data_IF_286578213720
#
_entry.id   IF_286578213720
#
_cell.length_a   1.000
_cell.length_b   1.000
_cell.length_c   1.000
_cell.angle_alpha   90.00
_cell.angle_beta   90.00
_cell.angle_gamma   90.00
#
_symmetry.space_group_name_H-M   'P 1'
#
loop_
_entity.id
_entity.type
_entity.pdbx_description
1 polymer ?
#
# COMPACT_ATOMS: atom_id res chain seq x y z
N UNK A 1 9.24 -22.13 10.08
CA UNK A 1 7.57 -21.93 10.36
C UNK A 1 7.16 -21.37 9.22
N UNK A 2 6.24 -21.71 7.62
CA UNK A 2 6.23 -20.40 6.76
C UNK A 2 5.12 -19.91 7.06
N UNK A 3 5.01 -18.76 7.86
CA UNK A 3 4.22 -17.93 8.52
C UNK A 3 3.62 -17.27 7.17
N UNK A 4 2.06 -17.89 7.22
CA UNK A 4 1.05 -17.28 5.97
C UNK A 4 1.08 -15.90 5.96
N UNK A 5 0.88 -15.30 4.72
CA UNK A 5 1.54 -13.62 4.64
C UNK A 5 -0.33 -13.62 4.63
N UNK A 6 -0.72 -12.11 5.21
CA UNK A 6 -2.09 -11.73 5.20
C UNK A 6 -2.59 -12.01 3.49
N UNK A 7 -1.78 -11.36 2.60
CA UNK A 7 -1.80 -11.14 1.02
C UNK A 7 -2.04 -12.55 0.53
N UNK A 8 -2.27 -13.59 1.22
CA UNK A 8 -2.43 -14.28 0.49
C UNK A 8 -4.03 -15.44 1.38
N UNK A 9 -4.76 -14.61 1.93
CA UNK A 9 -5.65 -14.60 2.10
C UNK A 9 -6.67 -13.24 1.12
N UNK A 10 -6.45 -12.69 0.65
CA UNK A 10 -7.17 -11.47 0.29
C UNK A 10 -7.08 -11.50 -1.48
N UNK A 11 -5.88 -12.58 -1.88
CA UNK A 11 -5.38 -12.57 -3.22
C UNK A 11 -4.61 -13.93 -3.73
N UNK A 12 -5.76 -15.02 -3.26
CA UNK A 12 -5.02 -16.04 -3.53
C UNK A 12 -4.86 -16.69 -5.14
N UNK A 13 -5.53 -15.85 -5.96
CA UNK A 13 -5.11 -16.01 -7.39
C UNK A 13 -4.51 -14.69 -8.07
N UNK A 14 -3.80 -14.17 -8.89
CA UNK A 14 -3.28 -13.08 -9.33
C UNK A 14 -2.89 -13.36 -10.82
N UNK A 15 -2.54 -12.52 -11.64
CA UNK A 15 -2.19 -12.82 -12.82
C UNK A 15 -0.77 -12.46 -13.47
N UNK A 16 -0.20 -11.19 -12.16
CA UNK A 16 1.19 -10.96 -11.70
C UNK A 16 1.67 -10.64 -10.30
N UNK A 17 2.34 -11.01 -10.09
CA UNK A 17 2.89 -10.70 -8.70
C UNK A 17 4.86 -10.09 -8.82
N UNK A 18 4.85 -9.60 -7.96
CA UNK A 18 6.55 -8.73 -7.45
C UNK A 18 6.80 -9.06 -6.62
N UNK A 19 7.73 -9.85 -5.47
CA UNK A 19 8.37 -9.66 -4.53
C UNK A 19 9.44 -9.17 -4.08
N UNK A 20 9.86 -7.97 -2.92
CA UNK A 20 11.19 -7.41 -2.97
C UNK A 20 11.31 -7.48 -1.55
N UNK A 21 12.58 -7.70 -1.08
CA UNK A 21 13.37 -8.33 -0.12
C UNK A 21 14.49 -7.36 0.64
N UNK A 22 14.65 -6.84 1.46
CA UNK A 22 15.92 -6.49 2.35
C UNK A 22 16.10 -6.55 3.93
N UNK A 23 17.38 -6.73 4.08
CA UNK A 23 17.66 -6.68 5.48
C UNK A 23 17.96 -5.67 6.03
N UNK A 24 17.37 -5.43 6.73
CA UNK A 24 17.70 -3.97 8.24
C UNK A 24 17.79 -4.87 9.17
N UNK A 25 19.36 -3.99 9.91
CA UNK A 25 19.64 -4.58 10.80
C UNK A 25 19.50 -3.75 12.34
N UNK A 26 17.84 -3.89 12.37
CA UNK A 26 16.71 -3.38 13.56
C UNK A 26 16.33 -4.39 14.15
N UNK A 27 15.67 -4.28 15.43
CA UNK A 27 14.35 -4.86 15.65
C UNK A 27 13.06 -4.48 14.67
N UNK A 28 12.36 -5.61 14.84
CA UNK A 28 11.07 -5.34 14.04
C UNK A 28 10.28 -4.29 14.13
N UNK A 29 10.28 -3.78 15.66
CA UNK A 29 9.66 -2.42 16.33
C UNK A 29 10.08 -1.81 15.70
N UNK A 30 11.74 -1.57 15.65
CA UNK A 30 11.95 -0.20 15.26
C UNK A 30 11.69 -0.09 13.69
N UNK A 31 11.90 -1.05 12.96
CA UNK A 31 11.43 -1.25 11.54
C UNK A 31 10.09 -0.97 11.17
N UNK A 32 9.39 -1.25 11.99
CA UNK A 32 7.87 -1.01 11.81
C UNK A 32 7.01 0.20 11.76
N UNK A 33 7.78 1.00 13.50
CA UNK A 33 7.77 2.30 13.41
C UNK A 33 8.24 3.70 12.67
N UNK A 34 9.65 2.93 11.90
CA UNK A 34 9.97 3.76 10.81
C UNK A 34 9.36 3.99 9.70
N UNK A 35 8.91 2.64 9.13
CA UNK A 35 7.86 2.70 8.21
C UNK A 35 6.56 3.11 8.14
N UNK A 36 5.70 3.48 9.37
CA UNK A 36 5.00 4.26 9.68
C UNK A 36 5.12 5.98 9.85
N UNK A 37 6.08 6.15 10.07
CA UNK A 37 6.34 7.58 10.39
C UNK A 37 7.37 7.87 9.12
N UNK A 38 8.20 7.36 8.26
CA UNK A 38 8.90 8.01 7.08
C UNK A 38 7.46 9.04 6.10
N UNK A 39 8.31 9.97 5.84
CA UNK A 39 8.10 10.72 5.11
C UNK A 39 8.72 10.32 3.62
N UNK A 40 7.85 10.33 2.72
CA UNK A 40 8.31 10.18 1.45
C UNK A 40 8.39 11.17 0.75
N UNK A 41 8.11 12.56 0.77
CA UNK A 41 8.19 13.72 0.66
C UNK A 41 9.67 14.33 0.72
N UNK A 42 10.09 13.60 1.95
CA UNK A 42 11.78 13.91 2.17
C UNK A 42 12.63 13.68 0.95
N UNK A 43 12.61 13.05 -0.20
CA UNK A 43 12.75 13.12 -0.74
C UNK A 43 12.57 13.44 -2.59
N UNK A 44 12.89 14.26 -3.00
CA UNK A 44 12.58 15.02 -4.45
C UNK A 44 12.26 14.40 -4.79
N UNK A 45 13.46 12.84 -5.53
CA UNK A 45 12.74 12.17 -6.61
C UNK A 45 11.93 11.55 -6.17
N UNK A 46 11.58 10.58 -4.85
CA UNK A 46 10.50 10.32 -4.45
C UNK A 46 9.35 10.77 -4.69
N UNK A 47 8.92 11.86 -3.99
CA UNK A 47 7.98 12.98 -4.35
C UNK A 47 7.70 13.07 -5.66
N UNK A 48 8.49 13.32 -6.48
CA UNK A 48 8.24 13.78 -8.37
C UNK A 48 7.54 12.38 -8.89
N UNK A 49 8.02 11.29 -8.62
CA UNK A 49 7.73 9.97 -8.75
C UNK A 49 6.03 9.36 -8.58
N UNK A 50 5.61 10.02 -7.08
CA UNK A 50 4.87 9.04 -6.86
C UNK A 50 3.57 10.47 -7.16
N UNK A 51 3.85 11.71 -7.69
CA UNK A 51 2.99 12.87 -7.73
C UNK A 51 2.74 12.57 -9.33
N UNK A 52 3.91 12.03 -10.53
CA UNK A 52 3.60 11.52 -11.40
C UNK A 52 3.00 10.27 -11.40
N UNK A 53 2.73 9.55 -10.44
CA UNK A 53 1.81 8.36 -10.59
C UNK A 53 0.51 8.49 -9.94
N UNK A 54 0.63 10.17 -9.65
CA UNK A 54 -0.72 10.50 -9.19
C UNK A 54 -1.29 10.35 -7.72
N UNK A 55 -0.26 10.09 -6.73
CA UNK A 55 -0.57 9.59 -5.18
C UNK A 55 -0.01 10.98 -4.39
N UNK A 56 -0.31 10.73 -3.36
CA UNK A 56 0.19 11.99 -2.49
C UNK A 56 -0.51 13.65 -3.11
N UNK A 57 -1.75 13.20 -3.87
CA UNK A 57 -2.69 14.72 -4.20
C UNK A 57 -3.20 15.45 -3.54
N UNK A 58 -3.99 14.97 -2.50
CA UNK A 58 -4.08 15.12 -1.10
C UNK A 58 -3.25 15.24 0.14
N UNK A 59 -2.32 15.06 -0.25
CA UNK A 59 -1.47 15.14 1.17
C UNK A 59 -0.44 16.74 0.90
N UNK A 60 -0.50 17.61 1.73
CA UNK A 60 -0.05 18.67 1.26
C UNK A 60 1.34 19.24 1.58
N UNK A 61 2.15 18.19 2.90
CA UNK A 61 3.19 18.65 2.96
C UNK A 61 4.08 17.46 3.04
N UNK A 62 3.69 16.26 3.50
CA UNK A 62 3.98 15.11 3.99
C UNK A 62 2.94 14.07 3.62
N UNK A 63 3.90 12.64 2.70
CA UNK A 63 3.29 11.70 2.37
C UNK A 63 3.84 10.44 3.19
N UNK A 64 3.22 9.64 4.44
CA UNK A 64 3.39 8.58 4.96
C UNK A 64 3.07 7.38 4.24
N UNK A 65 3.08 6.27 4.54
CA UNK A 65 2.21 5.05 3.98
C UNK A 65 0.64 5.09 4.82
N UNK A 66 0.27 5.57 5.07
CA UNK A 66 -1.03 5.77 5.69
C UNK A 66 -1.81 7.44 5.81
N UNK A 67 -0.65 8.35 4.82
CA UNK A 67 -1.69 9.16 4.10
C UNK A 67 -2.14 8.71 2.37
N UNK A 68 -1.39 7.67 2.16
CA UNK A 68 -2.11 7.07 1.36
C UNK A 68 -3.34 5.87 1.05
N UNK A 69 -3.78 6.28 1.90
CA UNK A 69 -5.25 5.91 2.43
C UNK A 69 -6.07 7.27 2.11
N UNK A 70 -5.41 8.67 2.12
CA UNK A 70 -6.21 9.56 0.99
C UNK A 70 -6.53 9.73 -0.31
N UNK A 71 -5.51 8.37 -0.80
CA UNK A 71 -5.12 8.81 -2.62
C UNK A 71 -5.90 7.39 -2.61
N UNK A 72 -6.99 6.74 -2.18
CA UNK A 72 -7.52 5.83 -2.64
C UNK A 72 -7.33 4.22 -1.84
N UNK A 73 -6.28 4.35 -1.26
CA UNK A 73 -5.95 2.95 -0.60
C UNK A 73 -6.29 2.64 0.83
N UNK A 74 -6.77 1.55 1.24
CA UNK A 74 -7.46 0.62 2.54
C UNK A 74 -6.68 -0.13 3.03
N UNK A 75 -6.36 0.20 4.35
CA UNK A 75 -5.89 -0.87 4.80
C UNK A 75 -6.76 -1.95 5.36
N UNK A 76 -6.26 -3.13 4.43
CA UNK A 76 -6.67 -4.61 4.47
C UNK A 76 -6.86 -4.87 5.87
N UNK A 77 -5.25 -4.58 6.51
CA UNK A 77 -5.23 -5.73 8.00
C UNK A 77 -4.02 -5.03 8.47
N UNK A 78 -3.59 -5.58 9.51
CA UNK A 78 -1.97 -4.55 10.27
C UNK A 78 -2.05 -5.87 11.22
N UNK A 79 -0.70 -6.40 11.46
CA UNK A 79 -0.03 -7.06 12.47
C UNK A 79 1.29 -6.49 12.87
N UNK A 80 1.10 -5.96 14.18
CA UNK A 80 1.81 -4.95 14.79
C UNK A 80 3.02 -5.96 14.61
N UNK A 81 4.18 -5.26 14.30
CA UNK A 81 5.81 -5.16 14.15
C UNK A 81 5.91 -6.09 13.24
N UNK A 82 5.14 -6.75 12.50
CA UNK A 82 5.12 -8.06 11.37
C UNK A 82 4.78 -7.51 10.13
N UNK A 83 3.34 -7.01 9.85
CA UNK A 83 2.97 -6.78 8.75
C UNK A 83 1.62 -5.65 8.17
N UNK A 84 1.81 -5.28 7.55
CA UNK A 84 0.46 -3.98 7.01
C UNK A 84 0.40 -4.15 5.84
N UNK A 85 -1.25 -4.15 5.66
CA UNK A 85 -1.14 -5.14 4.10
C UNK A 85 -2.37 -3.59 3.67
N UNK A 86 -2.08 -3.16 2.77
CA UNK A 86 -2.42 -2.01 2.14
C UNK A 86 -3.42 -3.02 1.01
N UNK A 87 -4.17 -2.69 0.62
CA UNK A 87 -5.32 -2.54 -0.85
C UNK A 87 -5.59 -1.28 -1.62
N UNK A 88 -5.70 -1.62 -3.13
CA UNK A 88 -5.96 -0.71 -4.35
C UNK A 88 -7.08 -1.38 -4.92
N UNK A 89 -7.83 -0.85 -5.64
CA UNK A 89 -8.78 -1.11 -6.59
C UNK A 89 -8.84 -0.18 -7.72
N UNK A 90 -8.55 -0.91 -8.84
CA UNK A 90 -9.13 0.54 -9.77
C UNK A 90 -8.67 0.15 -11.67
N UNK A 91 -9.00 0.76 -12.74
CA UNK A 91 -8.88 0.48 -13.86
C UNK A 91 -7.19 1.79 -13.83
N UNK A 92 -6.42 1.04 -13.47
CA UNK A 92 -4.77 1.37 -13.51
C UNK A 92 -4.14 1.87 -14.78
N UNK A 93 -4.75 1.66 -16.16
CA UNK A 93 -4.68 1.68 -17.32
C UNK A 93 -5.44 2.91 -17.88
N UNK A 94 -6.50 3.38 -17.27
CA UNK A 94 -7.30 4.76 -18.03
C UNK A 94 -6.39 6.07 -17.16
N UNK A 95 -6.15 7.19 -17.34
CA UNK A 95 -5.36 8.33 -17.05
C UNK A 95 -6.04 8.90 -15.64
N UNK A 96 -7.46 8.58 -15.17
CA UNK A 96 -7.45 8.92 -13.85
C UNK A 96 -7.01 7.91 -12.96
N UNK A 97 -7.10 6.36 -13.50
CA UNK A 97 -6.97 5.17 -12.49
C UNK A 97 -8.85 4.75 -12.80
N UNK A 98 -9.82 5.65 -12.29
CA UNK A 98 -11.32 4.83 -11.98
C UNK A 98 -11.01 4.62 -10.34
N UNK A 99 -10.24 4.93 -9.80
CA UNK A 99 -10.16 4.11 -8.40
C UNK A 99 -11.79 4.25 -7.59
N UNK A 100 -11.54 2.80 -7.05
CA UNK A 100 -12.66 2.11 -6.00
C UNK A 100 -12.42 2.65 -5.06
N UNK A 101 -13.50 2.72 -3.72
CA UNK A 101 -14.05 2.53 -2.56
C UNK A 101 -13.82 1.30 -1.83
N UNK A 102 -12.58 1.22 -1.21
CA UNK A 102 -12.40 -0.36 -0.86
C UNK A 102 -12.44 -0.55 0.58
N UNK A 103 -12.42 -1.43 1.51
CA UNK A 103 -12.25 -2.14 2.39
C UNK A 103 -12.05 -3.59 2.75
N UNK A 104 -11.30 -3.76 3.92
CA UNK A 104 -10.88 -5.40 3.93
C UNK A 104 -12.53 -5.96 3.41
N UNK A 105 -13.60 -6.26 3.83
CA UNK A 105 -14.80 -7.08 3.46
C UNK A 105 -14.79 -7.06 2.13
N UNK A 106 -15.38 -5.64 1.49
CA UNK A 106 -15.86 -5.61 0.20
C UNK A 106 -14.35 -5.62 -1.31
N UNK A 107 -12.89 -5.61 -0.71
CA UNK A 107 -12.01 -6.62 -1.25
C UNK A 107 -12.02 -7.82 -1.63
N UNK A 108 -12.60 -8.43 -0.28
CA UNK A 108 -11.88 -9.97 -0.21
C UNK A 108 -13.04 -10.54 -1.30
N UNK A 109 -14.33 -9.61 -1.72
CA UNK A 109 -15.30 -9.90 -2.21
C UNK A 109 -15.26 -9.44 -3.65
N UNK A 110 -14.12 -8.64 -3.92
CA UNK A 110 -14.08 -8.07 -5.07
C UNK A 110 -14.36 -8.83 -6.76
N UNK A 111 -15.57 -8.24 -6.93
CA UNK A 111 -15.92 -9.15 -8.58
C UNK A 111 -16.39 -8.56 -9.50
N UNK A 112 -15.98 -7.24 -9.58
CA UNK A 112 -16.46 -5.98 -10.59
C UNK A 112 -15.68 -6.21 -11.94
N UNK A 113 -16.31 -6.38 -12.95
CA UNK A 113 -15.65 -6.51 -14.00
C UNK A 113 -15.32 -4.95 -14.75
N UNK A 114 -13.85 -5.12 -15.33
CA UNK A 114 -13.21 -3.30 -15.41
C UNK A 114 -13.56 -3.08 -16.63
#
# INVERSE_FOLDING_TARGET
>A
MNSKMMIDDFMPGYDFSEKHETNIRASAEKVYAAVNSTDLYDSWIIGGLLTLRGLGRQSAKTLTLRDMTKDGFAVLGERQNEEILLGLAGKFWTLSGCMQNINAGNFREFSTTG
#
